data_IF_279840346676
#
_entry.id   IF_279840346676
#
_cell.length_a   1.000
_cell.length_b   1.000
_cell.length_c   1.000
_cell.angle_alpha   90.00
_cell.angle_beta   90.00
_cell.angle_gamma   90.00
#
_symmetry.space_group_name_H-M   'P 1'
#
loop_
_entity.id
_entity.type
_entity.pdbx_description
1 polymer ?
#
# COMPACT_ATOMS: atom_id res chain seq x y z
N UNK A 1 17.53 22.10 2.72
CA UNK A 1 18.31 20.64 2.89
C UNK A 1 18.80 19.56 4.38
N UNK A 2 19.33 20.54 4.96
CA UNK A 2 19.73 19.18 6.51
C UNK A 2 18.69 18.98 7.15
N UNK A 3 17.54 20.33 7.40
CA UNK A 3 17.07 19.99 8.40
C UNK A 3 15.58 18.56 7.77
N UNK A 4 15.19 19.04 6.79
CA UNK A 4 14.38 17.88 6.05
C UNK A 4 14.94 16.52 5.74
N UNK A 5 16.37 16.71 5.92
CA UNK A 5 17.02 15.50 5.71
C UNK A 5 17.02 14.54 7.44
N UNK A 6 17.09 15.65 8.04
CA UNK A 6 16.85 15.37 9.48
C UNK A 6 15.59 14.96 10.05
N UNK A 7 14.29 15.10 9.73
CA UNK A 7 13.19 14.98 9.93
C UNK A 7 12.24 13.49 9.61
N UNK A 8 13.46 13.44 8.16
CA UNK A 8 13.49 12.27 7.44
C UNK A 8 14.06 10.89 8.34
N UNK A 9 15.25 11.44 8.50
CA UNK A 9 16.17 11.03 9.77
C UNK A 9 14.87 10.33 11.03
N UNK A 10 14.26 11.29 11.75
CA UNK A 10 13.23 11.38 12.84
C UNK A 10 12.62 10.16 12.54
N UNK A 11 12.14 10.17 11.51
CA UNK A 11 10.96 9.16 11.29
C UNK A 11 11.33 7.38 10.94
N UNK A 12 12.88 7.38 10.42
CA UNK A 12 13.50 6.53 9.91
C UNK A 12 13.83 6.23 11.31
N UNK A 13 14.88 6.97 12.28
CA UNK A 13 15.00 6.66 13.30
C UNK A 13 13.53 6.42 14.24
N UNK A 14 12.93 6.48 14.09
CA UNK A 14 11.58 6.04 14.91
C UNK A 14 11.19 4.51 14.92
N UNK A 15 11.03 4.49 13.44
CA UNK A 15 11.05 2.87 12.93
C UNK A 15 12.36 2.16 13.52
N UNK A 16 13.63 2.66 13.49
CA UNK A 16 14.58 2.17 13.97
C UNK A 16 15.02 2.31 15.57
N UNK A 17 14.62 3.03 16.43
CA UNK A 17 14.16 2.81 17.97
C UNK A 17 13.60 1.31 18.48
N UNK A 18 12.68 0.78 17.57
CA UNK A 18 11.83 -0.42 17.68
C UNK A 18 12.92 -1.62 17.41
N UNK A 19 14.16 -0.90 16.75
CA UNK A 19 14.53 -1.99 15.97
C UNK A 19 16.00 -2.31 16.18
N UNK A 20 16.28 -1.31 17.02
CA UNK A 20 18.02 -1.27 17.80
C UNK A 20 18.78 -2.32 18.20
N UNK A 21 18.04 -4.11 18.11
CA UNK A 21 18.54 -5.27 17.91
C UNK A 21 18.68 -6.00 16.77
N UNK A 22 18.43 -5.60 15.58
CA UNK A 22 18.14 -5.91 14.09
C UNK A 22 19.83 -5.97 13.81
N UNK A 23 20.56 -7.03 13.09
CA UNK A 23 21.34 -7.54 12.44
C UNK A 23 21.99 -6.10 11.72
N UNK A 24 23.22 -5.62 11.54
CA UNK A 24 23.11 -5.36 10.41
C UNK A 24 22.65 -5.35 8.96
N UNK A 25 22.51 -6.58 8.28
CA UNK A 25 21.95 -6.93 7.55
C UNK A 25 20.31 -6.68 6.71
N UNK A 26 19.54 -6.56 8.22
CA UNK A 26 18.53 -6.46 8.51
C UNK A 26 17.90 -4.72 8.20
N UNK A 27 18.96 -4.10 8.68
CA UNK A 27 19.22 -2.56 8.43
C UNK A 27 19.24 -2.30 7.33
N UNK A 28 19.89 -2.69 6.19
CA UNK A 28 20.49 -2.41 5.26
C UNK A 28 19.23 -3.00 4.49
N UNK A 29 18.08 -3.90 4.29
CA UNK A 29 17.38 -4.26 3.34
C UNK A 29 16.38 -3.40 4.20
N UNK A 30 15.83 -3.17 5.23
CA UNK A 30 14.67 -2.02 5.86
C UNK A 30 15.23 -1.09 4.98
N UNK A 31 15.80 -0.55 5.11
CA UNK A 31 16.15 1.21 4.09
C UNK A 31 15.81 0.73 3.22
N UNK A 32 16.39 -0.42 2.06
CA UNK A 32 16.38 -0.55 1.06
C UNK A 32 14.52 -0.69 0.36
N UNK A 33 14.18 -1.42 1.58
CA UNK A 33 12.63 -1.55 1.18
C UNK A 33 11.46 -0.08 1.27
N UNK A 34 11.67 0.99 2.52
CA UNK A 34 11.89 2.41 2.35
C UNK A 34 11.79 2.89 1.30
N UNK A 35 13.47 2.54 0.90
CA UNK A 35 13.95 3.95 -0.24
C UNK A 35 14.59 3.19 -1.34
N UNK A 36 13.96 2.43 -2.42
CA UNK A 36 14.75 1.43 -3.25
C UNK A 36 15.65 2.66 -3.71
N UNK A 37 16.36 2.73 -3.10
CA UNK A 37 17.81 3.58 -4.17
C UNK A 37 18.90 2.65 -5.02
N UNK A 38 19.22 3.01 -6.08
CA UNK A 38 20.11 2.00 -6.42
C UNK A 38 21.06 1.69 -6.13
N UNK A 39 21.99 2.50 -5.38
CA UNK A 39 23.22 2.64 -4.65
C UNK A 39 22.72 1.48 -3.41
N UNK A 40 21.95 1.40 -2.85
CA UNK A 40 21.63 0.71 -1.70
C UNK A 40 21.33 -0.90 -2.10
N UNK A 41 20.86 -0.57 -3.20
CA UNK A 41 20.23 -2.32 -3.83
C UNK A 41 21.77 -2.58 -4.44
N UNK A 42 22.42 -1.75 -5.11
CA UNK A 42 23.36 -2.49 -5.59
C UNK A 42 24.67 -3.23 -4.17
N UNK A 43 25.17 -2.50 -3.03
CA UNK A 43 25.60 -2.74 -1.93
C UNK A 43 25.05 -4.03 -1.60
N UNK A 44 23.97 -4.29 -1.47
CA UNK A 44 23.11 -5.75 -1.61
C UNK A 44 23.82 -6.88 -1.73
N UNK A 45 23.42 -6.57 -3.34
CA UNK A 45 23.82 -7.31 -4.62
C UNK A 45 25.27 -7.57 -4.82
N UNK A 46 26.19 -7.01 -4.34
CA UNK A 46 27.69 -7.29 -4.62
C UNK A 46 27.96 -8.68 -3.17
N UNK A 47 27.19 -8.68 -2.23
CA UNK A 47 27.31 -9.61 -1.18
C UNK A 47 26.62 -10.96 -1.85
N UNK A 48 27.34 -12.19 -1.32
CA UNK A 48 27.42 -13.35 -1.50
C UNK A 48 25.73 -14.09 -1.28
N UNK A 49 24.73 -14.31 -2.41
CA UNK A 49 23.72 -14.21 -2.32
C UNK A 49 22.80 -13.08 -2.54
N UNK A 50 23.15 -11.90 -2.40
CA UNK A 50 22.58 -10.65 -1.88
C UNK A 50 21.67 -10.20 -3.41
N UNK A 51 22.20 -10.72 -4.59
CA UNK A 51 21.31 -10.54 -5.62
C UNK A 51 19.91 -10.99 -5.42
N UNK A 52 19.65 -12.26 -5.03
CA UNK A 52 18.42 -12.76 -4.34
C UNK A 52 17.23 -11.55 -3.38
N UNK A 53 18.17 -11.29 -3.10
CA UNK A 53 17.71 -10.56 -1.45
C UNK A 53 17.41 -9.05 -2.59
N UNK A 54 18.22 -8.31 -3.34
CA UNK A 54 18.22 -7.53 -4.64
C UNK A 54 16.90 -8.05 -5.19
N UNK A 55 16.74 -8.77 -5.60
CA UNK A 55 15.49 -9.19 -6.58
C UNK A 55 14.32 -9.51 -5.96
N UNK A 56 14.19 -9.77 -4.38
CA UNK A 56 13.24 -9.89 -3.64
C UNK A 56 12.86 -8.47 -3.47
N UNK A 57 13.28 -7.47 -2.77
CA UNK A 57 13.65 -5.78 -2.60
C UNK A 57 12.71 -5.36 -4.54
N UNK A 58 13.07 -5.42 -5.57
CA UNK A 58 13.19 -5.07 -6.26
C UNK A 58 11.67 -5.34 -7.00
N UNK A 59 11.26 -6.52 -6.76
CA UNK A 59 9.95 -7.01 -7.12
C UNK A 59 8.64 -6.44 -6.09
N UNK A 60 9.04 -5.94 -4.90
CA UNK A 60 8.62 -4.87 -3.96
C UNK A 60 8.16 -3.30 -4.51
N UNK A 61 9.34 -3.14 -4.33
CA UNK A 61 9.57 -1.65 -5.06
C UNK A 61 8.88 -1.01 -6.40
N UNK A 62 8.90 -2.02 -7.47
CA UNK A 62 8.79 -1.73 -8.84
C UNK A 62 7.03 -2.64 -8.89
N UNK A 63 7.04 -3.26 -7.94
CA UNK A 63 5.51 -3.95 -8.00
C UNK A 63 5.59 -4.97 -9.52
N UNK A 64 6.49 -5.88 -8.84
CA UNK A 64 6.69 -7.03 -10.26
C UNK A 64 5.48 -7.98 -9.87
N UNK A 65 5.09 -8.73 -10.76
CA UNK A 65 4.87 -10.16 -10.74
C UNK A 65 5.84 -10.94 -10.66
N UNK A 66 5.48 -11.94 -9.48
CA UNK A 66 6.79 -12.65 -8.84
C UNK A 66 7.11 -14.19 -10.11
N UNK A 67 8.26 -13.60 -10.70
CA UNK A 67 9.26 -15.24 -11.33
C UNK A 67 8.55 -15.99 -10.23
N UNK A 68 7.91 -17.25 -11.13
CA UNK A 68 8.08 -18.68 -10.42
C UNK A 68 8.76 -19.26 -9.97
N UNK A 69 8.93 -19.54 -9.05
CA UNK A 69 9.97 -19.52 -8.12
C UNK A 69 10.18 -21.64 -8.26
N UNK A 70 11.45 -21.27 -8.11
CA UNK A 70 11.59 -22.96 -8.27
C UNK A 70 11.34 -23.28 -7.02
N UNK A 71 11.11 -24.90 -6.95
CA UNK A 71 11.02 -25.18 -5.64
C UNK A 71 12.50 -25.10 -4.82
N UNK A 72 12.59 -24.68 -3.01
CA UNK A 72 13.65 -24.79 -2.45
C UNK A 72 13.44 -23.08 -1.97
N UNK A 73 14.24 -23.20 -0.82
CA UNK A 73 14.69 -21.52 -0.47
C UNK A 73 15.18 -20.97 -0.92
N UNK A 74 14.50 -19.16 -1.58
CA UNK A 74 15.45 -18.97 -2.00
C UNK A 74 16.83 -18.21 -1.37
N UNK A 75 17.08 -18.62 -0.14
CA UNK A 75 17.87 -17.57 1.00
C UNK A 75 18.96 -18.75 1.37
N UNK A 76 18.78 -20.26 0.73
CA UNK A 76 20.05 -20.86 1.57
C UNK A 76 21.50 -20.90 0.68
N UNK A 77 21.23 -20.14 -0.01
CA UNK A 77 23.00 -19.45 -0.55
C UNK A 77 23.20 -17.91 -0.42
N UNK A 78 22.27 -17.30 0.31
CA UNK A 78 23.02 -16.38 1.13
C UNK A 78 23.32 -15.99 2.24
N UNK A 79 24.82 -15.07 2.38
CA UNK A 79 25.44 -15.15 3.57
C UNK A 79 24.82 -14.76 4.71
N UNK A 80 25.66 -15.43 5.64
CA UNK A 80 24.63 -15.09 7.12
C UNK A 80 23.77 -13.88 7.79
N UNK A 81 25.05 -12.74 7.37
CA UNK A 81 24.05 -11.43 7.96
C UNK A 81 22.92 -10.82 6.72
N UNK A 82 22.74 -11.43 5.54
CA UNK A 82 21.70 -11.10 5.17
C UNK A 82 20.34 -12.64 5.39
N UNK A 83 20.72 -13.42 5.42
CA UNK A 83 19.52 -15.09 5.48
C UNK A 83 19.00 -14.41 6.59
N UNK A 84 18.70 -14.08 7.12
CA UNK A 84 17.40 -13.86 8.31
C UNK A 84 16.88 -12.84 7.72
N UNK A 85 17.14 -11.64 6.86
CA UNK A 85 16.34 -10.58 6.21
C UNK A 85 15.77 -11.47 5.04
N UNK A 86 16.42 -12.34 3.98
CA UNK A 86 16.33 -13.17 3.10
C UNK A 86 14.88 -13.59 3.50
N UNK A 87 14.81 -14.47 4.69
CA UNK A 87 14.18 -15.89 5.04
C UNK A 87 12.48 -14.38 5.48
N UNK A 88 12.82 -13.37 6.30
CA UNK A 88 11.67 -12.63 7.12
C UNK A 88 10.80 -11.79 5.40
N UNK A 89 11.78 -11.90 3.89
CA UNK A 89 11.28 -11.02 3.33
C UNK A 89 10.51 -12.18 2.28
N UNK A 90 11.26 -13.48 2.06
CA UNK A 90 10.40 -14.36 1.59
C UNK A 90 8.85 -14.81 2.28
N UNK A 91 9.25 -14.80 4.03
CA UNK A 91 7.84 -14.85 4.77
C UNK A 91 6.69 -13.97 4.54
N UNK A 92 7.16 -12.57 4.15
CA UNK A 92 6.44 -11.67 4.21
C UNK A 92 5.23 -11.12 2.72
N UNK A 93 6.45 -11.56 2.17
CA UNK A 93 5.95 -11.97 0.46
C UNK A 93 4.72 -13.14 0.34
N UNK A 94 5.21 -14.52 1.31
CA UNK A 94 3.97 -15.16 1.09
C UNK A 94 2.64 -15.05 2.17
N UNK A 95 2.65 -13.97 3.03
CA UNK A 95 1.92 -13.71 3.88
C UNK A 95 0.97 -12.54 2.80
N UNK A 96 1.93 -11.61 2.40
CA UNK A 96 0.84 -10.87 1.08
C UNK A 96 0.42 -11.36 0.24
N UNK A 97 0.52 -12.39 -0.16
CA UNK A 97 0.26 -13.15 -1.25
C UNK A 97 -0.73 -13.79 -1.00
N UNK A 98 -1.34 -14.39 -0.15
CA UNK A 98 -2.42 -15.35 0.78
C UNK A 98 -1.31 -17.12 -0.33
N UNK A 99 0.21 -16.92 -0.03
CA UNK A 99 0.58 -18.33 -0.15
C UNK A 99 0.95 -19.16 1.42
N UNK A 100 -0.10 -19.16 1.96
CA UNK A 100 -0.31 -19.47 3.14
C UNK A 100 0.37 -21.26 3.30
N UNK A 101 0.40 -21.71 2.08
CA UNK A 101 0.92 -23.27 1.75
C UNK A 101 2.90 -23.18 2.06
N UNK A 102 3.14 -21.92 1.40
CA UNK A 102 4.64 -21.89 1.95
C UNK A 102 5.34 -21.45 2.72
N UNK A 103 4.30 -20.76 3.85
CA UNK A 103 4.86 -20.65 5.16
C UNK A 103 5.08 -21.71 6.09
N UNK A 104 4.56 -22.56 5.90
CA UNK A 104 4.74 -24.00 6.80
C UNK A 104 6.28 -24.58 6.21
N UNK A 105 6.77 -24.77 5.00
CA UNK A 105 7.92 -24.87 4.61
C UNK A 105 9.08 -23.97 4.98
N UNK A 106 8.70 -22.33 4.70
CA UNK A 106 9.55 -21.43 4.97
C UNK A 106 9.98 -21.40 6.32
N UNK A 107 8.49 -21.20 7.54
CA UNK A 107 9.06 -21.97 8.93
C UNK A 107 9.74 -22.83 9.11
N UNK A 108 10.08 -24.16 8.75
CA UNK A 108 10.60 -25.20 8.92
C UNK A 108 12.40 -24.63 8.66
N UNK A 109 12.68 -24.18 7.93
CA UNK A 109 13.58 -24.00 7.66
C UNK A 109 14.17 -22.34 8.24
N UNK A 110 13.79 -21.63 9.27
CA UNK A 110 14.13 -20.54 9.86
C UNK A 110 15.02 -21.08 10.91
N UNK A 111 15.95 -21.06 10.83
CA UNK A 111 16.69 -20.63 12.28
C UNK A 111 15.79 -19.93 13.76
N UNK A 112 16.52 -20.60 14.91
CA UNK A 112 16.38 -19.84 15.86
C UNK A 112 16.00 -18.31 16.07
N UNK A 113 17.06 -17.27 15.19
CA UNK A 113 17.24 -16.15 15.52
C UNK A 113 16.25 -15.23 14.50
N UNK A 114 16.58 -15.84 13.25
CA UNK A 114 15.23 -15.81 12.29
C UNK A 114 13.51 -15.77 12.68
N UNK A 115 13.55 -17.24 13.46
CA UNK A 115 11.77 -17.02 14.12
C UNK A 115 11.92 -15.98 15.43
N UNK A 116 13.04 -16.08 16.55
CA UNK A 116 12.55 -14.90 16.78
C UNK A 116 12.25 -13.53 16.51
N UNK A 117 13.41 -13.26 15.25
CA UNK A 117 12.89 -11.74 14.78
C UNK A 117 11.85 -11.84 13.47
N UNK A 118 10.98 -12.75 13.14
CA UNK A 118 10.00 -13.10 13.05
C UNK A 118 8.81 -12.65 14.16
N UNK A 119 8.92 -13.47 14.96
CA UNK A 119 7.66 -13.28 15.97
C UNK A 119 7.96 -12.23 16.92
N UNK A 120 8.57 -11.05 16.58
CA UNK A 120 8.43 -9.51 17.08
C UNK A 120 7.99 -8.89 15.88
N UNK A 121 7.85 -9.64 14.87
CA UNK A 121 7.12 -8.68 13.96
C UNK A 121 5.49 -9.16 13.75
N UNK A 122 5.34 -10.52 13.73
CA UNK A 122 4.02 -11.31 13.40
C UNK A 122 3.96 -12.19 14.91
N UNK A 123 3.20 -12.13 16.00
CA UNK A 123 2.57 -12.81 16.48
C UNK A 123 2.61 -14.64 16.30
N UNK A 124 3.18 -15.21 17.37
CA UNK A 124 3.17 -16.67 16.49
C UNK A 124 1.77 -17.41 16.79
N UNK A 125 1.04 -16.99 17.42
CA UNK A 125 -0.50 -17.47 17.01
C UNK A 125 -0.92 -17.12 15.93
N UNK A 126 -0.34 -15.61 15.50
CA UNK A 126 -1.21 -15.21 14.01
C UNK A 126 -1.05 -16.18 12.87
N UNK A 127 0.91 -16.34 13.31
CA UNK A 127 1.25 -17.28 12.15
C UNK A 127 1.29 -18.67 12.02
N UNK A 128 1.07 -19.36 12.85
CA UNK A 128 0.24 -21.01 13.18
C UNK A 128 -1.07 -20.98 12.66
N UNK A 129 -2.03 -19.89 12.66
CA UNK A 129 -3.28 -19.33 11.80
C UNK A 129 -3.25 -19.30 10.12
N UNK A 130 -2.44 -18.00 10.28
CA UNK A 130 -2.09 -18.23 8.91
C UNK A 130 -1.21 -19.29 7.95
N UNK A 131 -0.11 -20.11 8.11
CA UNK A 131 -0.02 -21.12 7.82
C UNK A 131 -1.04 -22.39 7.85
N UNK A 132 -2.25 -22.42 7.99
CA UNK A 132 -3.36 -23.35 8.11
C UNK A 132 -4.25 -23.46 7.35
N UNK A 133 -4.20 -22.12 6.88
CA UNK A 133 -5.15 -21.58 6.26
C UNK A 133 -4.84 -22.14 4.76
N UNK A 134 -5.78 -22.16 3.71
CA UNK A 134 -5.94 -22.29 2.35
C UNK A 134 -4.96 -21.35 1.35
N UNK A 135 -4.23 -21.37 0.31
CA UNK A 135 -3.55 -20.71 -0.27
C UNK A 135 -4.49 -19.42 -0.96
N UNK A 136 -4.52 -18.10 -0.72
CA UNK A 136 -5.80 -17.48 -1.88
C UNK A 136 -5.15 -18.15 -3.30
N UNK A 137 -6.35 -18.21 -4.01
CA UNK A 137 -6.01 -18.67 -5.51
C UNK A 137 -6.84 -17.28 -6.63
N UNK A 138 -6.48 -17.11 -7.78
CA UNK A 138 -6.26 -16.16 -8.37
C UNK A 138 -7.38 -17.12 -9.51
N UNK A 139 -8.36 -17.00 -9.75
CA UNK A 139 -9.85 -17.87 -10.22
C UNK A 139 -9.50 -17.55 -11.86
N UNK A 140 -9.87 -15.99 -12.14
CA UNK A 140 -10.45 -15.71 -13.06
C UNK A 140 -9.94 -14.15 -13.15
N UNK A 141 -9.17 -13.80 -14.29
CA UNK A 141 -8.81 -12.25 -14.62
C UNK A 141 -8.75 -11.88 -15.73
N UNK A 142 -10.02 -10.68 -15.81
CA UNK A 142 -10.21 -10.56 -17.65
C UNK A 142 -10.32 -9.06 -17.33
N UNK A 143 -9.97 -8.25 -18.50
CA UNK A 143 -10.19 -6.72 -18.38
C UNK A 143 -11.54 -6.35 -17.97
N UNK A 144 -11.81 -5.46 -17.19
CA UNK A 144 -12.62 -4.82 -16.69
C UNK A 144 -12.95 -3.48 -17.08
N UNK A 145 -13.43 -2.55 -17.54
CA UNK A 145 -13.79 -1.15 -16.90
C UNK A 145 -15.11 -1.64 -15.07
N UNK A 146 -14.66 -0.61 -14.54
CA UNK A 146 -15.34 -0.28 -13.16
C UNK A 146 -15.58 0.96 -12.97
N UNK A 147 -17.50 0.45 -12.96
CA UNK A 147 -17.78 1.41 -12.83
C UNK A 147 -17.91 2.05 -11.64
N UNK A 148 -17.94 3.54 -11.41
CA UNK A 148 -18.01 4.07 -9.77
C UNK A 148 -19.77 3.70 -9.51
N UNK A 149 -19.54 2.84 -8.42
CA UNK A 149 -21.00 2.82 -7.83
C UNK A 149 -21.75 4.22 -7.19
N UNK A 150 -22.99 3.91 -8.22
CA UNK A 150 -23.92 5.28 -7.31
C UNK A 150 -24.38 4.94 -6.37
N UNK A 151 -24.69 3.95 -5.43
CA UNK A 151 -25.57 3.20 -4.16
C UNK A 151 -24.59 3.65 -3.53
N UNK A 152 -23.88 4.71 -3.30
CA UNK A 152 -23.11 5.33 -1.78
C UNK A 152 -23.93 5.93 -0.72
N UNK A 153 -25.03 4.43 -0.17
CA UNK A 153 -25.80 5.38 1.30
C UNK A 153 -25.01 5.30 1.91
N UNK A 154 -25.32 6.55 2.72
CA UNK A 154 -24.61 7.16 4.56
C UNK A 154 -23.75 7.91 4.03
N UNK A 155 -22.17 7.59 5.21
CA UNK A 155 -21.39 7.91 4.93
C UNK A 155 -20.52 8.20 3.89
N UNK A 156 -20.72 7.58 2.98
CA UNK A 156 -19.86 7.58 1.26
C UNK A 156 -20.58 8.20 0.49
N UNK A 157 -21.66 8.81 0.45
CA UNK A 157 -22.56 9.93 -0.24
C UNK A 157 -21.89 11.14 -0.57
N UNK A 158 -21.36 11.78 0.15
CA UNK A 158 -20.89 13.14 -0.20
C UNK A 158 -18.86 12.60 -0.21
N UNK A 159 -18.53 11.27 -1.05
CA UNK A 159 -17.70 11.45 -0.81
C UNK A 159 -16.90 11.66 -2.53
N UNK A 160 -16.06 12.03 -2.99
CA UNK A 160 -15.53 12.04 -4.03
C UNK A 160 -14.45 10.93 -3.99
N UNK A 161 -14.37 9.88 -3.66
CA UNK A 161 -13.73 8.54 -3.41
C UNK A 161 -14.09 7.65 -4.64
N UNK A 162 -12.84 6.65 -4.96
CA UNK A 162 -13.78 5.75 -6.16
C UNK A 162 -13.86 4.63 -5.58
N UNK A 163 -15.40 4.91 -4.90
CA UNK A 163 -16.31 3.62 -4.62
C UNK A 163 -16.98 3.05 -5.68
N UNK A 164 -16.37 1.47 -5.52
CA UNK A 164 -16.52 0.43 -6.93
C UNK A 164 -17.69 -1.07 -6.04
N UNK A 165 -18.41 -1.62 -6.71
CA UNK A 165 -19.02 -2.48 -6.57
C UNK A 165 -18.27 -3.49 -6.56
N UNK A 166 -18.14 -4.35 -4.94
CA UNK A 166 -17.14 -5.78 -5.33
C UNK A 166 -18.87 -6.83 -4.28
N UNK A 167 -17.97 -8.14 -5.05
CA UNK A 167 -19.22 -9.15 -4.62
C UNK A 167 -17.81 -9.73 -3.54
N UNK A 168 -18.61 -10.42 -2.16
CA UNK A 168 -18.32 -11.35 -1.33
C UNK A 168 -19.00 -12.43 -0.78
N UNK A 169 -18.48 -13.56 -1.46
CA UNK A 169 -19.49 -14.44 -1.26
C UNK A 169 -20.59 -14.28 -2.21
N UNK A 170 -20.74 -13.96 -3.20
CA UNK A 170 -22.14 -13.72 -3.87
C UNK A 170 -22.76 -12.42 -3.14
N UNK A 171 -22.67 -11.71 -2.58
CA UNK A 171 -23.12 -10.57 -2.32
C UNK A 171 -22.58 -9.06 -2.37
N UNK A 172 -23.40 -8.17 -2.89
CA UNK A 172 -22.58 -7.23 -2.98
C UNK A 172 -22.57 -6.17 -2.07
N UNK A 173 -21.37 -5.58 -2.09
CA UNK A 173 -20.80 -4.68 -1.28
C UNK A 173 -19.93 -3.34 -1.24
N UNK A 174 -20.51 -2.23 -1.26
CA UNK A 174 -19.56 -0.73 -1.90
C UNK A 174 -18.14 -0.56 -1.10
N UNK A 175 -17.27 -0.90 -2.03
CA UNK A 175 -15.92 -0.46 -0.97
C UNK A 175 -15.06 0.70 -2.10
N UNK A 176 -14.51 1.69 -0.99
CA UNK A 176 -13.25 2.41 -1.73
C UNK A 176 -12.09 1.96 -2.69
N UNK A 177 -11.71 2.03 -3.34
CA UNK A 177 -10.53 1.50 -4.15
C UNK A 177 -9.24 2.18 -3.55
N UNK A 178 -8.25 2.02 -2.73
CA UNK A 178 -7.69 2.85 -1.72
C UNK A 178 -6.43 2.14 -1.96
N UNK A 179 -5.60 3.43 -2.78
CA UNK A 179 -3.99 2.81 -2.59
C UNK A 179 -2.89 3.64 -1.56
N UNK A 180 -3.83 3.99 -0.26
CA UNK A 180 -3.43 4.41 0.91
C UNK A 180 -3.98 3.57 1.66
N UNK A 181 -4.29 2.35 1.63
CA UNK A 181 -4.34 1.59 2.61
C UNK A 181 -3.79 0.42 2.05
N UNK A 182 -2.86 -0.12 2.65
CA UNK A 182 -2.28 -1.23 2.57
C UNK A 182 -2.69 -2.62 2.97
N UNK A 183 -3.87 -2.59 3.69
CA UNK A 183 -4.52 -4.02 3.79
C UNK A 183 -6.03 -3.43 3.39
N UNK A 184 -6.41 -4.77 2.12
CA UNK A 184 -8.14 -4.69 2.32
C UNK A 184 -8.72 -4.94 3.63
N UNK A 185 -9.63 -3.83 4.09
CA UNK A 185 -10.32 -3.88 4.98
C UNK A 185 -12.05 -3.76 4.74
N UNK A 186 -12.77 -5.33 5.49
CA UNK A 186 -14.36 -5.00 5.12
C UNK A 186 -15.07 -4.06 6.37
N UNK A 187 -15.68 -3.72 6.44
CA UNK A 187 -16.14 -2.36 7.29
C UNK A 187 -17.08 -3.65 8.39
N UNK A 188 -17.15 -3.46 9.55
CA UNK A 188 -18.00 -4.15 10.68
C UNK A 188 -19.14 -4.53 10.37
N UNK A 189 -20.05 -3.41 9.29
CA UNK A 189 -21.37 -3.31 9.47
C UNK A 189 -21.31 -4.78 7.76
N UNK A 190 -20.73 -4.30 7.22
CA UNK A 190 -20.51 -5.15 5.92
C UNK A 190 -20.26 -7.09 6.48
N UNK A 191 -18.99 -6.66 7.36
CA UNK A 191 -19.09 -8.33 7.85
C UNK A 191 -19.99 -8.63 8.89
N UNK A 192 -21.11 -8.13 9.56
CA UNK A 192 -21.94 -8.31 10.18
C UNK A 192 -23.14 -8.97 9.05
N UNK A 193 -23.59 -8.59 7.91
CA UNK A 193 -24.17 -8.42 6.74
C UNK A 193 -23.86 -9.85 5.84
N UNK A 194 -22.55 -9.97 5.84
CA UNK A 194 -22.01 -11.01 5.00
C UNK A 194 -21.86 -12.25 5.91
N UNK A 195 -22.15 -12.24 7.59
CA UNK A 195 -22.11 -13.30 8.13
C UNK A 195 -20.34 -14.08 8.38
N UNK A 196 -19.82 -13.24 8.34
CA UNK A 196 -18.09 -13.48 8.43
C UNK A 196 -17.61 -14.28 9.82
N UNK A 197 -16.63 -15.11 9.74
CA UNK A 197 -16.64 -15.89 11.13
C UNK A 197 -14.88 -15.43 11.01
N UNK A 198 -14.38 -14.76 11.84
CA UNK A 198 -13.34 -14.49 12.21
C UNK A 198 -12.45 -15.32 12.88
N UNK A 199 -11.27 -15.30 12.14
CA UNK A 199 -9.96 -16.38 12.23
C UNK A 199 -9.19 -15.57 13.41
N UNK A 200 -8.89 -14.51 13.99
CA UNK A 200 -8.25 -13.82 14.70
C UNK A 200 -8.77 -12.70 15.02
N UNK A 201 -8.48 -12.33 16.23
CA UNK A 201 -9.14 -11.07 16.55
C UNK A 201 -8.50 -9.84 17.24
N UNK A 202 -7.23 -10.19 17.67
CA UNK A 202 -6.06 -9.09 18.36
C UNK A 202 -5.03 -8.73 17.24
N UNK A 203 -6.23 -7.93 16.04
CA UNK A 203 -5.40 -7.35 14.96
C UNK A 203 -5.23 -6.04 15.08
N UNK A 204 -4.96 -4.80 14.54
CA UNK A 204 -4.67 -3.14 15.12
C UNK A 204 -4.55 -2.68 13.83
N UNK A 205 -5.27 -1.43 13.36
CA UNK A 205 -4.99 -0.96 11.97
C UNK A 205 -4.75 0.63 12.40
N UNK A 206 -3.65 1.06 12.12
CA UNK A 206 -3.06 2.48 12.21
C UNK A 206 -3.79 3.08 11.34
N UNK A 207 -4.10 4.28 11.34
CA UNK A 207 -4.20 5.62 10.01
C UNK A 207 -3.53 6.24 10.43
N UNK A 208 -3.38 7.27 9.05
CA UNK A 208 -2.08 7.75 8.78
C UNK A 208 -2.37 9.35 9.00
N UNK A 209 -3.82 9.62 9.19
CA UNK A 209 -4.70 11.32 9.06
C UNK A 209 -4.65 11.41 10.81
N UNK A 210 -4.94 10.55 11.42
CA UNK A 210 -5.59 10.60 12.78
C UNK A 210 -4.35 9.47 13.72
N UNK A 211 -3.92 10.14 14.94
CA UNK A 211 -3.75 9.59 15.80
C UNK A 211 -4.21 8.67 16.54
N UNK A 212 -4.05 7.08 16.73
CA UNK A 212 -4.65 6.03 17.06
C UNK A 212 -4.71 4.77 16.30
N UNK A 213 -5.32 4.14 16.63
CA UNK A 213 -5.16 2.71 15.86
C UNK A 213 -7.11 2.01 16.33
N UNK A 214 -7.51 1.10 15.42
CA UNK A 214 -8.62 0.73 15.07
C UNK A 214 -8.50 -1.14 15.53
N UNK A 215 -9.33 -1.34 16.38
CA UNK A 215 -9.35 -3.07 16.74
C UNK A 215 -9.41 -3.50 14.98
N UNK A 216 -9.20 -4.62 14.88
CA UNK A 216 -9.58 -5.33 13.76
C UNK A 216 -9.46 -6.80 14.08
N UNK A 217 -10.30 -7.54 12.90
CA UNK A 217 -9.99 -8.83 13.81
C UNK A 217 -9.80 -9.43 11.61
N UNK A 218 -8.87 -10.55 12.00
CA UNK A 218 -8.85 -11.45 10.65
C UNK A 218 -9.54 -12.44 10.44
N UNK A 219 -10.00 -11.98 8.75
CA UNK A 219 -11.08 -13.15 8.18
C UNK A 219 -10.41 -13.45 7.02
N UNK A 220 -10.99 -14.95 6.72
CA UNK A 220 -11.11 -15.46 5.43
C UNK A 220 -12.27 -15.03 4.60
N UNK A 221 -12.23 -14.79 3.22
CA UNK A 221 -13.46 -14.88 2.60
C UNK A 221 -13.32 -16.05 1.61
N UNK A 222 -14.18 -17.10 1.38
CA UNK A 222 -14.32 -17.90 0.27
C UNK A 222 -14.50 -17.18 -0.90
N UNK A 223 -14.99 -16.06 -1.02
CA UNK A 223 -14.73 -15.73 -3.09
C UNK A 223 -14.74 -14.12 -2.34
N UNK A 224 -13.97 -13.54 -3.18
CA UNK A 224 -14.22 -12.34 -3.51
C UNK A 224 -14.05 -11.82 -5.00
N UNK A 225 -14.78 -10.82 -5.41
CA UNK A 225 -15.01 -10.17 -6.96
C UNK A 225 -15.19 -9.32 -7.28
N UNK A 226 -14.09 -8.53 -8.12
CA UNK A 226 -13.45 -7.19 -8.24
C UNK A 226 -13.92 -7.29 -9.95
N UNK A 227 -15.02 -6.63 -10.39
CA UNK A 227 -15.12 -7.14 -12.40
C UNK A 227 -14.97 -7.94 -12.41
N UNK A 228 -14.12 -8.61 -13.07
CA UNK A 228 -14.31 -10.04 -14.10
C UNK A 228 -13.01 -10.55 -13.44
N UNK A 229 -12.56 -10.31 -12.30
CA UNK A 229 -11.38 -10.57 -11.21
C UNK A 229 -12.09 -11.46 -10.15
N UNK A 230 -11.64 -12.69 -9.82
CA UNK A 230 -12.62 -13.71 -9.15
C UNK A 230 -11.16 -13.93 -8.36
N UNK A 231 -10.85 -14.36 -6.72
CA UNK A 231 -10.24 -14.69 -6.14
C UNK A 231 -11.11 -15.29 -5.08
N UNK A 232 -10.50 -16.47 -4.67
CA UNK A 232 -10.62 -17.75 -3.33
C UNK A 232 -9.89 -17.80 -2.08
N UNK A 233 -10.44 -17.89 -1.42
CA UNK A 233 -9.99 -18.14 0.00
C UNK A 233 -9.28 -16.99 0.80
N UNK A 234 -9.46 -15.88 0.32
CA UNK A 234 -8.97 -14.47 0.44
C UNK A 234 -8.92 -13.89 1.85
N UNK A 235 -7.77 -13.48 2.37
CA UNK A 235 -7.57 -13.04 3.83
C UNK A 235 -7.72 -11.30 3.81
N UNK A 236 -9.04 -11.11 4.92
CA UNK A 236 -8.66 -9.38 5.03
C UNK A 236 -8.67 -9.21 6.40
N UNK A 237 -8.79 -7.67 6.77
CA UNK A 237 -9.09 -7.74 7.83
C UNK A 237 -10.47 -6.90 7.91
N UNK A 238 -11.15 -7.25 8.86
CA UNK A 238 -12.81 -6.52 9.44
C UNK A 238 -12.63 -5.72 10.44
N UNK A 239 -12.80 -4.48 10.06
CA UNK A 239 -13.21 -3.53 11.64
C UNK A 239 -13.23 -1.54 10.96
N UNK A 240 -13.46 -1.04 11.85
CA UNK A 240 -13.84 0.26 11.42
C UNK A 240 -15.39 0.68 10.67
N UNK A 241 -15.44 1.62 10.00
CA UNK A 241 -16.75 1.90 9.72
C UNK A 241 -17.00 1.59 7.65
N UNK A 242 -15.46 1.74 7.12
CA UNK A 242 -15.54 1.61 6.00
C UNK A 242 -14.65 0.15 5.45
N UNK A 243 -15.45 -0.14 3.97
CA UNK A 243 -14.67 -0.90 3.13
C UNK A 243 -14.02 -0.16 2.53
N UNK A 244 -12.91 -0.67 2.64
CA UNK A 244 -11.43 -0.22 1.72
C UNK A 244 -10.84 -1.33 0.97
N UNK A 245 -10.53 -1.48 -0.35
CA UNK A 245 -9.83 -2.45 -1.23
C UNK A 245 -8.38 -2.00 -1.04
N UNK A 246 -7.83 -2.37 -0.19
CA UNK A 246 -6.16 -1.81 -0.31
C UNK A 246 -5.15 -2.34 -1.30
N UNK A 247 -3.81 -2.04 -1.12
CA UNK A 247 -2.64 -2.38 -2.01
C UNK A 247 -2.65 -4.43 -1.78
N UNK A 248 -2.79 -4.63 -1.14
CA UNK A 248 -2.91 -6.29 -0.98
C UNK A 248 -3.75 -6.90 -1.96
N UNK A 249 -5.20 -6.35 -2.37
CA UNK A 249 -5.76 -6.29 -3.38
C UNK A 249 -5.46 -5.81 -5.17
N UNK A 250 -5.12 -4.58 -4.88
CA UNK A 250 -4.22 -3.85 -6.01
C UNK A 250 -3.10 -4.53 -6.55
N UNK A 251 -2.47 -4.88 -6.17
CA UNK A 251 -1.29 -5.74 -6.45
C UNK A 251 -1.51 -7.06 -7.02
N UNK A 252 -2.70 -7.34 -6.90
CA UNK A 252 -3.11 -8.48 -7.66
C UNK A 252 -3.58 -8.97 -9.12
N UNK A 253 -4.10 -7.05 -9.73
CA UNK A 253 -4.27 -6.96 -10.90
C UNK A 253 -3.15 -7.34 -12.20
N UNK A 254 -2.87 -7.85 -12.90
CA UNK A 254 -2.00 -7.95 -14.01
C UNK A 254 -2.17 -6.24 -14.10
N UNK A 255 -2.70 -5.33 -14.25
CA UNK A 255 -2.32 -3.62 -14.52
C UNK A 255 -3.85 -3.29 -13.80
N UNK A 256 -3.47 -2.18 -13.96
CA UNK A 256 -4.62 -0.77 -13.33
C UNK A 256 -4.22 0.52 -13.73
N UNK A 257 -5.63 1.28 -14.07
CA UNK A 257 -5.70 2.75 -14.78
C UNK A 257 -6.61 3.19 -13.77
N UNK A 258 -5.83 4.24 -12.57
CA UNK A 258 -6.93 4.66 -11.86
C UNK A 258 -6.40 6.50 -12.67
N UNK A 259 -8.05 7.05 -12.76
CA UNK A 259 -8.30 8.20 -12.78
C UNK A 259 -10.01 8.65 -11.92
N UNK A 260 -10.23 9.56 -11.87
CA UNK A 260 -11.92 10.00 -11.21
C UNK A 260 -12.63 9.59 -12.92
N UNK A 261 -12.65 9.51 -14.13
CA UNK A 261 -13.34 9.47 -15.32
C UNK A 261 -13.52 7.89 -15.43
N UNK A 262 -12.25 6.91 -14.97
CA UNK A 262 -12.01 5.56 -15.66
C UNK A 262 -11.16 4.89 -14.50
N UNK A 263 -12.02 3.82 -13.93
CA UNK A 263 -11.03 2.70 -13.41
C UNK A 263 -11.08 1.60 -14.12
N UNK A 264 -9.95 0.70 -14.35
CA UNK A 264 -10.01 -0.20 -15.30
C UNK A 264 -8.81 -0.83 -14.53
N UNK A 265 -9.07 -2.29 -14.56
CA UNK A 265 -8.27 -3.64 -14.34
C UNK A 265 -7.79 -4.24 -15.17
N UNK A 266 -6.97 -5.35 -15.36
CA UNK A 266 -6.07 -5.90 -16.51
C UNK A 266 -6.20 -5.75 -17.90
N UNK A 267 -5.97 -4.46 -18.18
CA UNK A 267 -5.91 -3.82 -19.33
C UNK A 267 -5.24 -4.82 -20.77
N UNK A 268 -6.12 -4.41 -21.68
CA UNK A 268 -5.04 -5.22 -22.89
C UNK A 268 -4.07 -4.99 -23.30
N UNK A 269 -2.52 -5.60 -23.50
CA UNK A 269 -0.97 -5.31 -23.75
C UNK A 269 -1.35 -3.95 -24.34
N UNK A 270 -2.14 -4.00 -25.28
CA UNK A 270 -1.78 -2.75 -26.91
C UNK A 270 -2.18 -1.45 -25.96
N UNK A 271 -3.32 -1.67 -25.32
CA UNK A 271 -3.52 -0.30 -24.42
C UNK A 271 -2.64 0.17 -23.56
N UNK A 272 -1.97 -0.79 -22.32
CA UNK A 272 -0.85 -0.43 -21.81
C UNK A 272 0.38 0.05 -22.18
N UNK A 273 0.90 -0.49 -23.42
CA UNK A 273 1.94 -0.08 -23.95
C UNK A 273 1.40 1.00 -24.58
N UNK A 274 0.05 1.62 -25.15
CA UNK A 274 -0.06 3.16 -25.48
C UNK A 274 0.34 4.28 -24.05
N UNK A 275 -0.16 3.75 -23.12
CA UNK A 275 -0.61 4.47 -21.55
C UNK A 275 1.25 4.71 -21.52
N UNK A 276 1.78 3.50 -21.39
CA UNK A 276 3.27 3.49 -20.49
C UNK A 276 4.12 4.23 -21.76
N UNK A 277 3.78 4.84 -22.70
CA UNK A 277 4.32 5.69 -23.13
C UNK A 277 3.87 7.34 -22.75
N UNK A 278 2.92 7.70 -22.17
CA UNK A 278 2.52 8.49 -21.68
C UNK A 278 3.30 8.98 -20.23
N UNK A 279 4.07 7.56 -19.78
CA UNK A 279 4.58 8.08 -18.75
C UNK A 279 5.61 8.99 -18.22
N UNK A 280 4.88 9.94 -17.28
CA UNK A 280 5.26 11.06 -16.94
C UNK A 280 6.54 11.25 -15.55
N UNK A 281 6.16 10.81 -14.74
CA UNK A 281 6.68 10.48 -13.65
C UNK A 281 6.78 8.97 -12.89
N UNK A 282 7.67 8.28 -12.68
CA UNK A 282 7.66 7.01 -12.25
C UNK A 282 7.21 6.94 -10.52
N UNK A 283 6.27 6.32 -10.15
CA UNK A 283 5.34 5.37 -9.21
C UNK A 283 6.60 4.33 -8.35
N UNK A 284 6.57 4.55 -7.25
CA UNK A 284 7.74 3.29 -6.28
C UNK A 284 6.72 2.49 -5.39
N UNK A 285 6.82 1.88 -4.73
CA UNK A 285 6.22 1.41 -3.63
C UNK A 285 7.04 1.69 -2.11
N UNK A 286 6.52 1.88 -1.67
CA UNK A 286 7.54 2.19 0.19
C UNK A 286 7.23 1.29 0.54
N UNK A 287 7.51 0.13 0.89
CA UNK A 287 6.63 -0.78 2.14
C UNK A 287 7.84 -0.95 3.72
N UNK A 288 7.04 -1.85 4.71
CA UNK A 288 8.09 -1.64 5.39
C UNK A 288 8.08 -3.48 5.25
N UNK A 289 8.98 -4.48 6.24
CA UNK A 289 9.33 -5.69 6.19
C UNK A 289 8.12 -6.92 5.82
N UNK A 290 6.83 -6.22 6.54
CA UNK A 290 5.53 -7.69 6.31
C UNK A 290 4.82 -6.61 5.30
N UNK A 291 4.70 -5.77 5.11
CA UNK A 291 3.62 -4.98 4.31
C UNK A 291 2.99 -4.62 4.75
N UNK A 292 2.67 -4.00 6.20
CA UNK A 292 1.75 -3.65 6.97
C UNK A 292 1.54 -2.39 6.54
N UNK A 293 2.29 -1.52 6.03
CA UNK A 293 2.63 -0.22 6.19
C UNK A 293 3.04 0.03 4.83
N UNK A 294 2.54 0.45 3.64
CA UNK A 294 2.94 0.22 2.39
C UNK A 294 2.35 1.63 1.61
N UNK A 295 3.02 2.94 0.65
CA UNK A 295 2.34 3.36 -0.15
C UNK A 295 3.18 3.40 -0.90
N UNK A 296 2.32 3.78 -2.19
CA UNK A 296 2.26 4.27 -3.48
C UNK A 296 3.62 5.62 -3.09
N UNK A 297 4.32 6.66 -4.51
CA UNK A 297 4.90 7.44 -4.14
C UNK A 297 5.50 7.86 -5.31
N UNK A 298 5.75 9.11 -5.49
CA UNK A 298 6.38 9.50 -6.82
C UNK A 298 7.68 10.94 -6.54
N UNK A 299 8.42 11.36 -7.25
CA UNK A 299 9.42 12.41 -6.42
C UNK A 299 8.74 13.77 -7.69
N UNK A 300 8.60 14.46 -6.98
CA UNK A 300 7.95 16.00 -7.47
C UNK A 300 8.74 16.81 -6.85
N UNK A 301 8.98 17.92 -7.54
CA UNK A 301 9.07 19.51 -7.46
C UNK A 301 7.28 20.00 -6.85
N UNK A 302 7.89 20.54 -5.76
CA UNK A 302 6.87 21.31 -4.84
C UNK A 302 7.42 22.54 -4.39
N UNK A 303 6.58 23.63 -5.40
CA UNK A 303 7.08 25.13 -5.23
C UNK A 303 8.88 25.22 -5.14
N UNK A 304 9.65 25.01 -6.74
CA UNK A 304 10.43 24.03 -6.68
C UNK A 304 11.60 23.22 -6.10
N UNK A 305 11.02 23.20 -4.81
CA UNK A 305 11.62 21.79 -4.28
C UNK A 305 11.19 20.63 -4.54
N UNK A 306 12.28 19.47 -5.01
CA UNK A 306 12.10 18.13 -5.23
C UNK A 306 11.62 17.69 -3.47
N UNK A 307 10.56 16.35 -3.34
CA UNK A 307 10.24 16.04 -2.27
C UNK A 307 9.47 14.98 -2.93
N UNK A 308 9.08 14.13 -1.75
CA UNK A 308 8.26 12.40 -1.97
C UNK A 308 7.00 13.39 -1.80
N UNK A 309 5.77 12.60 -2.65
CA UNK A 309 4.44 12.62 -2.66
C UNK A 309 3.62 11.01 -2.82
N UNK A 310 3.30 11.29 -1.74
CA UNK A 310 2.17 9.75 -1.37
C UNK A 310 1.19 9.81 -2.63
N UNK A 311 0.79 8.83 -3.01
CA UNK A 311 -0.95 8.63 -3.68
C UNK A 311 -1.64 7.94 -2.61
N UNK A 312 -2.72 8.47 -2.71
CA UNK A 312 -3.59 8.54 -1.86
C UNK A 312 -5.00 8.14 -2.51
N UNK A 313 -5.76 7.13 -2.96
CA UNK A 313 -6.98 7.51 -3.69
C UNK A 313 -8.33 7.66 -2.87
N UNK A 314 -8.02 6.94 -1.95
CA UNK A 314 -8.93 6.94 -0.70
C UNK A 314 -9.34 8.11 -0.36
N UNK A 315 -8.30 9.19 0.16
CA UNK A 315 -8.19 10.41 0.39
C UNK A 315 -9.00 11.46 -0.19
N UNK A 316 -10.21 11.59 0.27
CA UNK A 316 -11.18 12.85 -0.61
C UNK A 316 -11.18 13.95 0.39
N UNK A 317 -11.69 14.71 -0.78
CA UNK A 317 -11.93 16.28 -0.99
C UNK A 317 -10.74 17.27 -1.37
N UNK A 318 -9.87 16.74 -1.22
CA UNK A 318 -8.59 17.61 -1.47
C UNK A 318 -7.60 17.36 -2.66
N UNK A 319 -6.95 18.03 -3.59
CA UNK A 319 -6.03 17.42 -4.39
C UNK A 319 -4.67 17.43 -3.86
N UNK A 320 -4.04 17.82 -3.01
CA UNK A 320 -2.69 17.98 -2.29
C UNK A 320 -3.35 18.14 -0.70
N UNK A 321 -2.91 17.15 0.25
CA UNK A 321 -2.25 17.41 1.69
C UNK A 321 -0.83 17.52 1.32
N UNK A 322 -1.12 18.14 2.81
CA UNK A 322 0.32 18.38 2.98
C UNK A 322 0.94 18.18 4.52
N UNK A 323 2.19 17.53 5.01
CA UNK A 323 2.50 18.06 6.49
C UNK A 323 3.25 19.06 6.91
N UNK A 324 3.79 19.94 6.00
CA UNK A 324 4.21 21.31 5.72
C UNK A 324 3.27 22.41 5.44
N UNK A 325 3.18 23.54 6.72
CA UNK A 325 2.55 24.50 6.29
C UNK A 325 2.76 25.12 4.88
N UNK A 326 2.08 25.18 4.15
CA UNK A 326 2.91 26.09 2.75
C UNK A 326 2.98 27.46 2.66
N UNK A 327 3.32 28.20 2.11
CA UNK A 327 4.22 29.99 2.41
C UNK A 327 2.59 30.17 1.84
N UNK A 328 1.90 31.71 2.98
CA UNK A 328 0.51 32.53 2.26
C UNK A 328 -0.18 31.66 2.46
N UNK A 329 0.01 30.67 3.14
CA UNK A 329 -1.33 29.45 3.78
C UNK A 329 -2.30 30.55 4.40
N UNK A 330 -3.80 30.25 3.92
CA UNK A 330 -4.65 31.09 4.60
C UNK A 330 -6.04 29.96 5.40
N UNK A 331 -6.74 30.59 6.03
CA UNK A 331 -7.45 29.28 7.02
C UNK A 331 -8.47 29.05 5.87
N UNK A 332 -8.66 27.90 5.66
CA UNK A 332 -9.59 27.32 4.30
C UNK A 332 -11.06 27.43 5.30
N UNK A 333 -11.72 29.04 4.86
CA UNK A 333 -13.15 28.68 5.52
C UNK A 333 -14.32 27.89 4.81
N UNK A 334 -13.95 27.55 3.58
CA UNK A 334 -14.69 27.28 2.30
C UNK A 334 -14.93 25.36 2.56
N UNK A 335 -14.03 24.82 3.36
CA UNK A 335 -14.15 23.42 3.41
C UNK A 335 -14.63 23.02 4.78
N UNK A 336 -15.51 21.88 4.82
CA UNK A 336 -16.41 21.55 5.64
C UNK A 336 -15.40 21.14 6.98
N UNK A 337 -14.31 20.92 7.08
CA UNK A 337 -13.70 20.40 7.74
C UNK A 337 -13.88 19.04 8.72
N UNK A 338 -14.45 18.66 7.61
CA UNK A 338 -14.79 17.18 7.78
C UNK A 338 -13.64 16.01 7.63
N UNK A 339 -12.79 15.16 8.19
CA UNK A 339 -12.10 14.11 7.17
C UNK A 339 -12.38 12.78 8.02
N UNK A 340 -12.58 12.06 6.73
CA UNK A 340 -12.82 10.73 7.12
C UNK A 340 -12.11 9.73 6.77
N UNK A 341 -11.86 8.80 8.00
CA UNK A 341 -10.98 7.67 7.78
C UNK A 341 -11.80 6.67 8.88
N UNK A 342 -11.42 4.90 8.84
CA UNK A 342 -11.69 4.11 9.03
C UNK A 342 -12.42 3.73 10.34
N UNK A 343 -11.84 5.27 11.34
CA UNK A 343 -12.76 5.27 12.61
C UNK A 343 -13.51 6.03 12.76
N UNK A 344 -14.08 6.69 11.44
CA UNK A 344 -15.01 7.63 11.17
C UNK A 344 -14.99 9.25 10.82
N UNK A 345 -16.20 10.19 10.79
CA UNK A 345 -15.82 11.44 10.75
C UNK A 345 -14.93 12.49 12.07
N UNK A 346 -13.82 13.58 11.80
CA UNK A 346 -13.51 13.89 12.25
C UNK A 346 -13.60 15.35 12.16
N UNK A 347 -13.76 16.74 12.92
CA UNK A 347 -13.50 18.06 11.93
C UNK A 347 -12.09 18.47 12.20
N UNK A 348 -11.66 18.73 11.81
CA UNK A 348 -10.30 19.97 11.36
C UNK A 348 -10.33 21.16 10.75
N UNK A 349 -9.71 21.99 11.26
CA UNK A 349 -9.59 23.74 10.66
C UNK A 349 -8.20 23.48 9.93
N UNK A 350 -8.84 23.56 8.67
CA UNK A 350 -7.14 23.36 7.61
C UNK A 350 -6.71 24.56 6.82
N UNK A 351 -5.85 25.01 6.86
CA UNK A 351 -5.03 26.27 5.73
C UNK A 351 -4.90 25.40 4.49
N UNK A 352 -4.88 26.20 3.41
CA UNK A 352 -5.00 26.20 2.14
C UNK A 352 -4.09 27.37 1.72
N UNK A 353 -3.05 26.60 0.50
CA UNK A 353 -2.69 27.72 -0.34
C UNK A 353 -2.21 26.93 -1.78
N UNK A 354 -2.41 27.70 -2.77
CA UNK A 354 -1.86 27.30 -4.11
C UNK A 354 -0.71 27.16 -4.22
N UNK A 355 -0.31 25.45 -4.75
CA UNK A 355 1.26 25.10 -5.40
C UNK A 355 1.49 24.63 -6.36
N UNK A 356 2.24 25.04 -6.37
CA UNK A 356 2.96 24.44 -8.13
C UNK A 356 3.60 22.89 -7.85
N UNK A 357 2.93 22.16 -8.25
CA UNK A 357 3.40 20.50 -8.35
C UNK A 357 4.32 20.19 -10.02
N UNK A 358 5.67 19.87 -9.96
CA UNK A 358 5.96 19.76 -11.59
C UNK A 358 6.72 18.07 -10.85
N UNK A 359 5.83 17.16 -11.98
CA UNK A 359 6.03 15.76 -12.33
C UNK A 359 6.54 15.59 -13.39
N UNK A 360 8.09 15.12 -14.05
CA UNK A 360 8.38 14.84 -15.30
C UNK A 360 8.61 16.02 -15.62
N UNK A 361 7.26 16.14 -17.14
CA UNK A 361 7.34 17.47 -17.85
C UNK A 361 6.17 18.15 -17.63
N UNK A 362 5.19 17.55 -16.29
CA UNK A 362 4.40 18.20 -16.42
C UNK A 362 4.11 19.14 -15.15
N UNK A 363 3.22 20.67 -15.15
CA UNK A 363 3.43 21.34 -14.11
C UNK A 363 2.27 21.58 -14.07
N UNK A 364 1.48 21.66 -12.60
CA UNK A 364 -0.07 21.67 -12.34
C UNK A 364 0.12 22.75 -10.99
N UNK A 365 -0.36 24.00 -10.87
CA UNK A 365 -1.31 24.81 -10.01
C UNK A 365 -2.56 23.92 -8.94
N UNK A 366 -2.56 23.64 -8.02
CA UNK A 366 -3.40 23.13 -7.22
C UNK A 366 -3.38 23.42 -5.93
N UNK A 367 -4.74 23.22 -5.14
CA UNK A 367 -4.57 23.23 -3.86
C UNK A 367 -4.01 22.82 -2.77
N UNK A 368 -2.96 22.94 -2.01
CA UNK A 368 -2.45 21.88 -0.71
C UNK A 368 -2.98 22.56 0.67
N UNK A 369 -3.66 21.45 0.92
CA UNK A 369 -4.15 21.20 2.56
C UNK A 369 -3.36 21.05 3.38
N UNK A 370 -3.14 21.96 4.16
CA UNK A 370 -2.21 21.72 5.52
C UNK A 370 -3.37 21.49 6.81
N UNK A 371 -3.17 20.58 7.57
CA UNK A 371 -3.40 20.47 9.26
C UNK A 371 -2.60 20.02 10.18
N UNK A 372 -2.16 20.78 10.90
CA UNK A 372 -1.33 20.62 11.83
C UNK A 372 -1.62 19.13 12.69
N UNK A 373 -3.28 18.53 12.89
CA UNK A 373 -3.17 16.78 13.17
C UNK A 373 -3.02 15.75 12.46
N UNK A 374 -3.01 16.30 11.41
CA UNK A 374 -2.55 14.75 10.64
C UNK A 374 -1.25 14.46 10.84
N UNK A 375 -1.14 13.33 10.52
CA UNK A 375 0.26 12.14 10.45
C UNK A 375 0.07 11.52 8.68
N UNK A 376 0.84 12.22 8.19
CA UNK A 376 1.15 11.85 6.70
C UNK A 376 2.04 11.01 6.27
N UNK A 377 2.25 9.82 5.37
CA UNK A 377 2.99 8.79 4.88
C UNK A 377 4.62 9.64 4.17
N UNK A 378 3.85 10.84 4.10
CA UNK A 378 4.73 11.38 3.15
C UNK A 378 4.75 12.84 3.56
N UNK A 379 5.96 13.97 2.83
CA UNK A 379 5.56 15.59 3.11
C UNK A 379 4.36 15.63 2.41
N UNK A 380 3.92 14.96 1.36
CA UNK A 380 2.73 15.36 0.43
C UNK A 380 1.60 14.23 0.40
N UNK A 381 0.97 14.40 -0.02
CA UNK A 381 -0.33 13.19 -0.48
C UNK A 381 -1.17 13.39 -1.06
N UNK A 382 -0.85 13.33 -2.82
CA UNK A 382 -2.23 13.40 -3.60
C UNK A 382 -3.49 12.71 -3.20
N UNK A 383 -4.70 13.44 -3.21
CA UNK A 383 -5.67 13.17 -3.05
C UNK A 383 -6.75 12.32 -4.46
N UNK A 384 -7.39 12.01 -4.28
CA UNK A 384 -8.36 11.58 -5.24
C UNK A 384 -8.51 12.61 -6.12
N UNK A 385 -8.93 13.91 -5.77
CA UNK A 385 -8.95 14.96 -6.52
C UNK A 385 -7.75 15.60 -7.74
N UNK A 386 -6.40 14.95 -7.26
CA UNK A 386 -5.71 15.60 -7.44
C UNK A 386 -5.26 14.27 -8.83
N UNK A 387 -6.08 13.17 -8.76
CA UNK A 387 -5.77 12.02 -9.97
C UNK A 387 -6.49 12.36 -11.08
N UNK A 388 -7.14 13.49 -11.27
CA UNK A 388 -7.82 14.47 -12.31
C UNK A 388 -6.75 15.11 -13.42
N UNK A 389 -5.59 15.01 -12.77
CA UNK A 389 -4.76 14.89 -13.39
C UNK A 389 -3.25 14.67 -13.77
N UNK A 390 -3.14 13.59 -12.58
CA UNK A 390 -1.92 12.50 -12.67
C UNK A 390 -2.50 11.41 -12.68
N UNK A 391 -3.18 10.86 -13.61
CA UNK A 391 -3.90 9.13 -13.98
C UNK A 391 -2.81 8.43 -13.50
N UNK A 392 -2.98 7.48 -12.41
CA UNK A 392 -2.11 6.25 -12.75
C UNK A 392 -2.23 4.92 -13.22
N UNK A 393 -1.13 4.70 -13.88
CA UNK A 393 -0.99 3.10 -14.30
C UNK A 393 0.17 2.36 -14.20
N UNK A 394 -0.35 1.07 -13.55
CA UNK A 394 0.34 -0.18 -13.01
C UNK A 394 -0.16 -0.94 -14.12
N UNK A 395 1.50 -1.68 -14.21
CA UNK A 395 1.37 -3.04 -14.98
C UNK A 395 2.27 -3.78 -14.41
N UNK A 396 2.08 -4.54 -14.15
CA UNK A 396 2.85 -6.08 -13.16
C UNK A 396 3.39 -6.71 -13.72
N UNK A 397 3.19 -6.85 -15.08
CA UNK A 397 4.05 -7.47 -16.42
C UNK A 397 5.32 -6.97 -16.75
N UNK A 398 5.25 -5.49 -17.11
CA UNK A 398 6.38 -4.65 -17.55
C UNK A 398 7.07 -3.94 -16.19
N UNK A 399 6.53 -4.51 -15.08
CA UNK A 399 7.28 -3.89 -13.76
C UNK A 399 7.47 -2.28 -14.26
N UNK A 400 5.90 -2.10 -14.48
CA UNK A 400 5.60 -0.35 -14.38
C UNK A 400 4.46 0.48 -13.46
N UNK A 401 4.72 1.25 -12.91
CA UNK A 401 3.78 2.13 -12.08
C UNK A 401 4.29 3.34 -12.86
N UNK A 402 3.20 4.27 -13.21
CA UNK A 402 3.86 5.54 -13.74
C UNK A 402 2.52 6.33 -13.53
N UNK A 403 2.87 8.02 -13.32
CA UNK A 403 1.48 9.18 -13.55
C UNK A 403 1.66 9.19 -14.98
N UNK A 404 0.83 9.28 -15.98
CA UNK A 404 0.69 10.22 -16.91
C UNK A 404 -0.38 11.50 -17.06
#
# INVERSE_FOLDING_TARGET
MIRVIQRVVVIVCMVLQAQTALAEGLQEIAVALAYPRKEVIAKIAERKGGDVVSALILERALIRKRADRAQGSPCEQVEDSLKSGCLLLVSANAISDGRFDDLRGIFATLDTRAKNQLFQLVPVALFEKLAALSPTRLISQAETNIALSTESEGFLQDSTKPVVDIEINGQKVSGALDTGASVTLISEQDARQLELTPLHYDAEIGTYYRAGKVKAALYQIKELKIGNTQMRDVVVLVGGQMTLIGLDMISRFDSLYLSPERIAINLSAHELASLEKECRARVFLNSDFMRFNQFLYFIAKVDGKSTIVALDSGYSGDYLATAIMPQGAVRDITSSGVVNDARGAAYEQPYSAEVEVEAGNKTIRMPAIFSGTRKLPAPYVLGWRGFSHYHLVYNVKSARACLI
#
